data_IF_467445098823
#
_entry.id   IF_467445098823
#
_cell.length_a   1.000
_cell.length_b   1.000
_cell.length_c   1.000
_cell.angle_alpha   90.00
_cell.angle_beta   90.00
_cell.angle_gamma   90.00
#
_symmetry.space_group_name_H-M   'P 1'
#
loop_
_entity.id
_entity.type
_entity.pdbx_description
1 polymer ?
#
# COMPACT_ATOMS: atom_id res chain seq x y z
N UNK A 1 -3.83 -49.41 -32.48
CA UNK A 1 -5.01 -49.97 -32.72
C UNK A 1 -6.00 -50.24 -31.63
N UNK A 2 -6.93 -50.23 -31.06
CA UNK A 2 -7.46 -49.01 -31.65
C UNK A 2 -8.60 -48.84 -29.93
N UNK A 3 -8.98 -47.37 -29.72
CA UNK A 3 -9.38 -46.23 -30.11
C UNK A 3 -10.65 -46.66 -30.31
N UNK A 4 -11.26 -46.16 -29.21
CA UNK A 4 -12.94 -45.80 -29.21
C UNK A 4 -13.77 -46.83 -27.93
N UNK A 5 -13.57 -46.05 -26.70
CA UNK A 5 -14.66 -46.28 -25.82
C UNK A 5 -14.28 -45.75 -24.58
N UNK A 6 -13.79 -44.25 -24.39
CA UNK A 6 -13.49 -43.34 -23.77
C UNK A 6 -13.83 -42.09 -23.71
N UNK A 7 -14.37 -41.35 -24.58
CA UNK A 7 -14.46 -40.02 -25.19
C UNK A 7 -16.08 -40.03 -25.16
N UNK A 8 -16.60 -39.65 -23.81
CA UNK A 8 -18.08 -39.42 -23.37
C UNK A 8 -18.05 -38.68 -22.27
N UNK A 9 -17.32 -37.96 -21.43
CA UNK A 9 -17.02 -37.53 -19.81
C UNK A 9 -16.61 -36.28 -19.89
N UNK A 10 -15.24 -35.63 -20.67
CA UNK A 10 -14.77 -34.70 -20.87
C UNK A 10 -15.09 -34.36 -21.66
N UNK A 11 -16.66 -33.57 -21.03
CA UNK A 11 -17.20 -32.61 -22.30
C UNK A 11 -18.26 -31.41 -22.10
N UNK A 12 -18.32 -31.50 -20.34
CA UNK A 12 -19.75 -31.18 -19.84
C UNK A 12 -19.03 -30.55 -18.26
N UNK A 13 -17.94 -29.71 -18.25
CA UNK A 13 -17.44 -28.84 -17.71
C UNK A 13 -16.76 -27.54 -18.16
N UNK A 14 -17.62 -26.69 -19.71
CA UNK A 14 -17.08 -25.61 -20.16
C UNK A 14 -18.26 -24.75 -20.46
N UNK A 15 -19.40 -24.37 -19.41
CA UNK A 15 -20.34 -23.75 -19.85
C UNK A 15 -21.04 -23.45 -18.51
N UNK A 16 -20.88 -22.87 -17.85
CA UNK A 16 -21.69 -22.32 -16.90
C UNK A 16 -21.00 -20.71 -15.76
N UNK A 17 -19.78 -20.20 -16.98
CA UNK A 17 -19.59 -19.03 -16.43
C UNK A 17 -20.07 -17.90 -17.17
N UNK A 18 -21.16 -17.70 -18.29
CA UNK A 18 -21.67 -16.91 -18.77
C UNK A 18 -23.35 -16.44 -18.52
N UNK A 19 -23.70 -16.90 -17.37
CA UNK A 19 -25.35 -16.53 -16.92
C UNK A 19 -25.44 -15.91 -15.51
N UNK A 20 -25.10 -14.45 -15.27
CA UNK A 20 -25.09 -13.49 -14.81
C UNK A 20 -24.49 -12.07 -14.86
N UNK A 21 -24.65 -11.59 -16.15
CA UNK A 21 -24.47 -10.45 -16.42
C UNK A 21 -25.97 -9.49 -16.49
N UNK A 22 -26.71 -9.34 -15.48
CA UNK A 22 -27.91 -8.35 -15.26
C UNK A 22 -26.92 -7.01 -15.44
N UNK A 23 -27.09 -6.64 -16.23
CA UNK A 23 -26.63 -5.20 -16.38
C UNK A 23 -26.59 -4.42 -15.28
N UNK A 24 -25.32 -4.23 -14.60
CA UNK A 24 -25.51 -2.70 -13.37
C UNK A 24 -26.01 -1.73 -14.25
N UNK A 25 -27.38 -1.77 -13.41
CA UNK A 25 -28.06 -0.89 -13.42
C UNK A 25 -27.55 0.46 -12.73
N UNK A 26 -27.06 1.24 -13.79
CA UNK A 26 -26.29 2.72 -12.76
C UNK A 26 -27.48 3.23 -12.26
N UNK A 27 -27.54 3.21 -10.71
CA UNK A 27 -28.34 3.32 -9.69
C UNK A 27 -28.37 4.90 -10.22
N UNK A 28 -29.56 5.49 -10.65
CA UNK A 28 -29.67 6.74 -11.20
C UNK A 28 -29.91 7.22 -9.93
N UNK A 29 -29.41 8.66 -9.35
CA UNK A 29 -29.23 9.32 -8.38
C UNK A 29 -30.56 9.87 -7.99
N UNK A 30 -31.41 8.99 -7.22
CA UNK A 30 -32.52 8.78 -6.68
C UNK A 30 -32.65 9.60 -5.32
N UNK A 31 -33.10 10.06 -4.60
CA UNK A 31 -33.20 11.31 -3.44
C UNK A 31 -32.50 10.37 -2.06
N UNK A 32 -31.69 11.30 -1.41
CA UNK A 32 -30.86 11.34 -0.37
C UNK A 32 -29.65 10.07 -0.64
N UNK A 33 -29.19 10.16 -1.53
CA UNK A 33 -27.32 9.40 -1.19
C UNK A 33 -26.47 10.13 0.01
N UNK A 34 -26.50 9.70 1.09
CA UNK A 34 -25.75 10.49 2.41
C UNK A 34 -24.32 9.95 2.17
N UNK A 35 -23.45 8.87 0.94
CA UNK A 35 -22.66 8.62 0.57
C UNK A 35 -21.52 8.98 -0.30
N UNK A 36 -19.87 8.90 -0.04
CA UNK A 36 -19.04 10.19 -0.89
C UNK A 36 -18.91 8.90 -2.44
N UNK A 37 -19.00 9.76 -3.66
CA UNK A 37 -18.41 9.23 -4.73
C UNK A 37 -17.28 8.14 -4.97
N UNK A 38 -16.57 9.21 -4.48
CA UNK A 38 -14.95 8.42 -3.99
C UNK A 38 -14.40 8.72 -2.85
N UNK A 39 -13.26 7.31 -2.95
CA UNK A 39 -12.97 7.73 -1.19
C UNK A 39 -11.25 7.28 -1.61
N UNK A 40 -10.95 7.41 -2.40
CA UNK A 40 -9.41 7.10 -3.12
C UNK A 40 -8.92 7.93 -4.11
N UNK A 41 -7.62 8.10 -3.89
CA UNK A 41 -6.83 9.39 -5.22
C UNK A 41 -6.30 7.78 -6.03
N UNK A 42 -6.46 7.44 -7.79
CA UNK A 42 -5.73 6.72 -8.53
C UNK A 42 -4.36 7.28 -8.91
N UNK A 43 -3.72 6.46 -8.78
CA UNK A 43 -2.24 6.31 -8.71
C UNK A 43 -1.65 5.28 -10.10
N UNK A 44 -1.06 6.34 -10.96
CA UNK A 44 -0.59 5.81 -12.29
C UNK A 44 0.82 4.39 -12.23
N UNK A 45 0.72 3.50 -13.02
CA UNK A 45 0.90 1.91 -13.23
C UNK A 45 2.24 2.22 -12.68
N UNK A 46 3.16 3.28 -13.53
CA UNK A 46 4.04 3.55 -13.08
C UNK A 46 4.88 3.68 -11.89
N UNK A 47 4.18 3.93 -11.15
CA UNK A 47 4.54 4.21 -8.98
C UNK A 47 3.43 3.03 -8.96
N UNK A 48 2.36 2.97 -9.35
CA UNK A 48 1.24 1.72 -8.64
C UNK A 48 1.81 0.35 -9.33
N UNK A 49 2.35 -0.93 -8.64
CA UNK A 49 1.70 -1.80 -9.98
C UNK A 49 2.38 -3.17 -9.16
N UNK A 50 1.51 -4.04 -9.44
CA UNK A 50 1.30 -5.50 -9.04
C UNK A 50 2.84 -6.39 -9.73
N UNK A 51 2.90 -5.92 -11.11
CA UNK A 51 3.86 -6.58 -12.13
C UNK A 51 4.84 -7.42 -11.21
N UNK A 52 5.78 -6.97 -10.32
CA UNK A 52 6.87 -7.09 -9.24
C UNK A 52 6.34 -8.39 -7.84
N UNK A 53 5.41 -9.00 -8.36
CA UNK A 53 4.86 -9.76 -6.88
C UNK A 53 4.85 -11.10 -7.99
N UNK A 54 5.01 -11.16 -8.85
CA UNK A 54 5.39 -12.35 -10.02
C UNK A 54 7.25 -12.78 -9.87
N UNK A 55 7.23 -11.64 -9.09
CA UNK A 55 9.01 -11.71 -9.07
C UNK A 55 8.91 -11.88 -7.65
N UNK A 56 8.36 -12.56 -6.68
CA UNK A 56 8.70 -13.38 -5.18
C UNK A 56 9.77 -14.54 -5.57
N UNK A 57 9.79 -14.46 -6.46
CA UNK A 57 11.52 -15.47 -7.07
C UNK A 57 12.46 -14.69 -7.56
N UNK A 58 12.30 -13.26 -7.46
CA UNK A 58 13.81 -12.68 -7.12
C UNK A 58 14.42 -11.92 -5.59
N UNK A 59 13.05 -12.46 -5.14
CA UNK A 59 13.49 -12.29 -3.36
C UNK A 59 13.21 -13.52 -3.09
N UNK A 60 13.28 -14.77 -3.20
CA UNK A 60 13.29 -15.69 -2.92
C UNK A 60 14.29 -16.57 -3.39
N UNK A 61 15.85 -15.84 -3.60
CA UNK A 61 16.73 -16.12 -3.79
C UNK A 61 17.32 -17.11 -2.35
N UNK A 62 17.58 -18.09 -2.93
CA UNK A 62 18.06 -18.88 -2.24
C UNK A 62 20.07 -18.51 -1.47
N UNK A 63 19.68 -18.31 -0.36
CA UNK A 63 20.59 -17.75 0.83
C UNK A 63 22.06 -16.34 0.38
N UNK A 64 21.95 -16.21 -0.43
CA UNK A 64 23.04 -15.62 -1.31
C UNK A 64 22.89 -14.81 -2.36
N UNK A 65 21.73 -14.52 -2.80
CA UNK A 65 21.35 -13.75 -4.00
C UNK A 65 21.22 -12.32 -3.39
N UNK A 66 21.94 -11.16 -4.03
CA UNK A 66 22.33 -10.36 -3.95
C UNK A 66 21.17 -8.94 -4.45
N UNK A 67 20.95 -8.23 -3.59
CA UNK A 67 19.40 -7.33 -3.95
C UNK A 67 20.12 -5.94 -4.70
N UNK A 68 19.73 -6.20 -6.17
CA UNK A 68 20.74 -4.90 -6.52
C UNK A 68 19.83 -3.33 -6.46
N UNK A 69 20.32 -2.36 -6.97
CA UNK A 69 19.74 -1.32 -6.74
C UNK A 69 18.50 -0.95 -7.41
N UNK A 70 18.13 -1.65 -8.81
CA UNK A 70 16.92 -2.16 -9.45
C UNK A 70 15.72 -2.36 -8.72
N UNK A 71 16.10 -3.07 -8.28
CA UNK A 71 15.31 -4.63 -7.69
C UNK A 71 14.92 -3.56 -5.87
N UNK A 72 15.71 -2.65 -5.38
CA UNK A 72 14.98 -1.50 -4.34
C UNK A 72 13.86 -0.53 -4.39
N UNK A 73 14.78 0.45 -6.24
CA UNK A 73 13.15 0.52 -6.78
C UNK A 73 11.67 -0.09 -6.96
N UNK A 74 12.09 -1.66 -7.92
CA UNK A 74 11.08 -2.27 -7.99
C UNK A 74 10.13 -2.71 -6.74
N UNK A 75 10.69 -2.51 -5.40
CA UNK A 75 10.03 -2.73 -4.15
C UNK A 75 8.90 -1.64 -3.64
N UNK A 76 9.36 -0.21 -4.07
CA UNK A 76 8.51 0.90 -3.90
C UNK A 76 7.52 0.51 -4.55
N UNK A 77 7.32 0.01 -5.89
CA UNK A 77 5.96 -0.03 -7.01
C UNK A 77 5.18 -0.90 -5.94
N UNK A 78 6.04 -2.08 -5.55
CA UNK A 78 5.13 -2.65 -5.17
C UNK A 78 3.80 -2.26 -3.64
N UNK A 79 5.37 -1.48 -2.63
CA UNK A 79 4.84 -0.65 -1.35
C UNK A 79 3.40 0.17 -1.83
N UNK A 80 3.80 1.31 -3.19
CA UNK A 80 2.81 1.78 -3.45
C UNK A 80 1.14 0.98 -4.12
N UNK A 81 1.28 -0.09 -4.34
CA UNK A 81 0.46 -0.78 -5.12
C UNK A 81 -0.19 -1.32 -3.59
N UNK A 82 0.62 -1.99 -2.75
CA UNK A 82 -0.09 -2.25 -1.52
C UNK A 82 -1.07 -1.39 -0.59
N UNK A 83 -0.21 0.02 -0.78
CA UNK A 83 -1.35 1.22 -0.46
C UNK A 83 -2.44 1.42 -1.19
N UNK A 84 -2.48 1.31 -2.62
CA UNK A 84 -3.53 1.29 -3.69
C UNK A 84 -4.81 0.68 -2.92
N UNK A 85 -4.45 -0.79 -2.97
CA UNK A 85 -5.32 -1.64 -3.10
C UNK A 85 -6.29 -1.65 -1.59
N UNK A 86 -5.10 -1.26 -0.81
CA UNK A 86 -5.84 -1.02 0.52
C UNK A 86 -7.16 0.58 0.66
N UNK A 87 -7.16 0.90 -0.41
CA UNK A 87 -7.75 2.07 -0.69
C UNK A 87 -8.92 1.97 -1.44
N UNK A 88 -8.67 0.52 -2.53
CA UNK A 88 -9.77 0.39 -3.51
C UNK A 88 -10.81 -0.67 -2.47
N UNK A 89 -9.76 -1.21 -1.92
CA UNK A 89 -11.09 -1.88 -0.48
C UNK A 89 -12.40 -1.09 -0.17
N UNK A 90 -11.48 -0.20 0.61
CA UNK A 90 -12.58 1.16 1.01
C UNK A 90 -13.58 1.69 0.07
N UNK A 91 -12.79 1.61 -1.05
CA UNK A 91 -14.02 2.29 -2.62
C UNK A 91 -14.37 1.47 -2.65
N UNK A 92 -14.61 0.00 -2.82
CA UNK A 92 -15.89 -1.41 -2.80
C UNK A 92 -17.02 -1.34 -1.93
N UNK A 93 -16.29 -1.06 -0.72
CA UNK A 93 -17.25 -1.04 0.52
C UNK A 93 -17.83 0.45 0.13
N UNK A 94 -17.66 1.18 0.08
CA UNK A 94 -18.32 2.54 -0.17
C UNK A 94 -19.86 2.22 -1.39
N UNK A 95 -19.25 1.39 -2.63
CA UNK A 95 -20.02 1.21 -3.41
C UNK A 95 -21.12 0.13 -2.79
N UNK A 96 -20.48 -0.65 -2.46
CA UNK A 96 -21.23 -2.02 -1.52
C UNK A 96 -22.34 -1.10 -0.55
N UNK A 97 -22.23 -0.29 0.18
CA UNK A 97 -23.23 0.55 0.87
C UNK A 97 -24.22 1.15 0.24
N UNK A 98 -23.78 2.17 -1.30
CA UNK A 98 -24.52 2.23 -2.09
C UNK A 98 -25.77 1.39 -2.54
N UNK A 99 -25.03 0.00 -3.02
CA UNK A 99 -25.91 -1.32 -3.57
C UNK A 99 -27.16 -1.54 -2.68
N UNK A 100 -26.71 -1.68 -1.17
CA UNK A 100 -27.65 -2.22 -0.73
C UNK A 100 -28.68 -1.47 0.12
N UNK A 101 -28.21 0.07 -0.60
CA UNK A 101 -29.17 1.27 0.14
C UNK A 101 -29.22 1.28 1.88
N UNK A 102 -27.97 1.08 2.12
CA UNK A 102 -27.20 1.74 3.81
C UNK A 102 -27.07 3.38 3.68
N UNK A 103 -28.55 4.14 3.69
CA UNK A 103 -28.60 5.47 3.03
C UNK A 103 -29.17 6.33 4.50
N UNK A 104 -28.93 5.95 5.39
CA UNK A 104 -29.70 6.92 6.72
C UNK A 104 -29.28 5.78 8.20
N UNK A 105 -29.15 6.60 9.35
CA UNK A 105 -29.17 6.04 10.79
C UNK A 105 -29.85 4.56 10.37
N UNK A 106 -29.18 3.46 10.46
CA UNK A 106 -29.91 2.19 10.62
C UNK A 106 -29.11 1.18 11.77
N UNK A 107 -29.32 -0.24 12.11
CA UNK A 107 -29.15 -1.22 12.84
C UNK A 107 -29.45 -2.30 11.97
N UNK A 108 -28.76 -3.47 11.63
CA UNK A 108 -29.14 -4.66 11.69
C UNK A 108 -27.88 -5.84 11.46
N UNK A 109 -28.51 -7.21 11.38
CA UNK A 109 -27.48 -8.36 12.04
C UNK A 109 -27.55 -8.45 10.47
N UNK A 110 -26.44 -9.39 9.82
CA UNK A 110 -26.72 -10.50 9.18
C UNK A 110 -25.75 -12.02 9.10
N UNK A 111 -25.56 -13.00 8.80
CA UNK A 111 -24.53 -13.82 8.76
C UNK A 111 -23.76 -13.33 7.08
N UNK A 112 -22.19 -13.27 7.37
CA UNK A 112 -21.23 -13.53 6.28
C UNK A 112 -21.10 -14.59 5.32
N UNK A 113 -21.27 -14.36 4.67
CA UNK A 113 -21.27 -15.65 3.33
C UNK A 113 -19.81 -15.85 3.28
N UNK A 114 -18.98 -15.41 3.93
CA UNK A 114 -17.34 -16.14 4.04
C UNK A 114 -17.16 -16.39 5.00
N UNK A 115 -17.33 -16.09 6.21
CA UNK A 115 -17.17 -17.07 7.18
C UNK A 115 -17.96 -17.35 8.25
N UNK A 116 -19.37 -17.73 7.68
CA UNK A 116 -20.33 -17.85 8.93
C UNK A 116 -20.78 -17.51 9.76
N UNK A 117 -19.90 -16.07 9.70
CA UNK A 117 -20.01 -15.74 11.16
C UNK A 117 -21.24 -14.70 10.97
N UNK A 118 -21.91 -14.43 12.17
CA UNK A 118 -23.22 -13.39 12.66
C UNK A 118 -22.58 -11.74 12.80
N UNK A 119 -22.53 -10.75 11.63
CA UNK A 119 -21.84 -9.88 11.77
C UNK A 119 -23.24 -8.74 12.38
N UNK A 120 -22.55 -7.36 12.53
CA UNK A 120 -23.54 -6.55 13.30
C UNK A 120 -23.31 -5.64 12.60
N UNK A 121 -24.33 -4.51 11.97
CA UNK A 121 -23.71 -3.40 11.17
C UNK A 121 -24.49 -2.17 11.88
N UNK A 122 -24.05 -1.22 12.14
CA UNK A 122 -24.61 0.15 12.92
C UNK A 122 -23.87 1.54 11.96
N UNK A 123 -25.33 2.48 11.63
CA UNK A 123 -25.29 2.94 11.27
C UNK A 123 -25.36 4.56 12.00
N UNK A 124 -24.71 5.80 12.48
CA UNK A 124 -25.52 7.02 13.42
C UNK A 124 -24.51 7.81 12.53
N UNK A 125 -25.52 8.85 12.70
CA UNK A 125 -25.31 10.29 12.76
C UNK A 125 -24.65 11.27 13.74
N UNK A 126 -23.66 12.07 13.69
CA UNK A 126 -22.93 13.29 14.40
C UNK A 126 -22.05 12.30 15.42
N UNK A 127 -21.20 11.49 14.59
CA UNK A 127 -19.88 10.65 15.45
C UNK A 127 -19.02 11.31 15.46
N UNK A 128 -18.10 11.74 16.38
CA UNK A 128 -16.66 12.07 16.68
C UNK A 128 -15.89 11.09 16.62
N UNK A 129 -14.85 11.91 15.93
CA UNK A 129 -13.73 10.40 16.00
C UNK A 129 -12.14 11.63 15.76
N UNK A 130 -11.24 11.28 16.69
CA UNK A 130 -9.71 12.50 17.09
C UNK A 130 -10.19 13.82 16.50
N UNK A 131 -11.25 14.02 17.87
CA UNK A 131 -11.47 15.06 17.92
C UNK A 131 -12.68 16.30 16.71
N UNK A 132 -12.50 15.50 16.14
CA UNK A 132 -13.58 15.73 14.74
C UNK A 132 -14.84 15.70 14.58
N UNK A 133 -15.60 15.88 14.05
CA UNK A 133 -17.28 15.75 13.87
C UNK A 133 -17.25 14.80 12.86
N UNK A 134 -17.91 13.78 12.15
CA UNK A 134 -18.38 13.55 11.36
C UNK A 134 -20.19 13.51 11.08
N UNK A 135 -20.37 13.67 9.92
CA UNK A 135 -21.74 13.71 9.50
C UNK A 135 -22.25 12.11 10.20
N UNK A 136 -21.68 10.95 9.20
CA UNK A 136 -22.14 9.71 9.29
C UNK A 136 -20.71 9.28 10.11
N UNK A 137 -21.40 7.86 11.07
CA UNK A 137 -21.06 6.66 11.36
C UNK A 137 -20.94 5.66 11.07
N UNK A 138 -20.23 5.03 10.18
CA UNK A 138 -20.81 3.15 10.19
C UNK A 138 -19.95 2.14 10.68
N UNK A 139 -20.40 1.36 11.21
CA UNK A 139 -19.53 0.12 11.99
C UNK A 139 -20.06 -0.99 12.22
N UNK A 140 -19.36 -1.87 11.44
CA UNK A 140 -19.43 -3.64 11.26
C UNK A 140 -18.53 -4.18 12.34
N UNK A 141 -19.52 -5.34 13.14
CA UNK A 141 -18.54 -5.75 13.99
C UNK A 141 -19.28 -7.39 14.08
N UNK A 142 -18.11 -8.18 14.81
CA UNK A 142 -18.21 -9.69 15.20
C UNK A 142 -19.19 -9.87 16.08
N UNK A 143 -20.11 -10.44 16.07
CA UNK A 143 -21.29 -10.20 17.54
C UNK A 143 -20.51 -11.46 18.23
N UNK A 144 -19.63 -12.42 17.79
CA UNK A 144 -19.03 -13.57 18.76
C UNK A 144 -17.61 -13.11 19.19
N UNK A 145 -17.53 -11.69 18.88
CA UNK A 145 -15.89 -11.14 19.29
C UNK A 145 -16.33 -9.93 20.21
N UNK A 146 -17.24 -9.47 20.40
CA UNK A 146 -18.38 -8.30 20.81
C UNK A 146 -17.20 -7.95 22.66
N UNK A 147 -16.79 -9.09 23.34
CA UNK A 147 -15.73 -9.12 24.73
C UNK A 147 -13.89 -9.18 24.14
N UNK A 148 -13.52 -8.83 22.82
CA UNK A 148 -12.70 -9.04 22.78
C UNK A 148 -11.93 -7.05 22.98
N UNK A 149 -10.70 -6.97 23.03
CA UNK A 149 -10.19 -5.72 23.01
C UNK A 149 -10.89 -4.15 22.07
N UNK A 150 -10.81 -5.15 20.89
CA UNK A 150 -11.11 -4.04 19.81
C UNK A 150 -12.99 -4.57 19.98
N UNK A 151 -13.99 -4.91 20.44
CA UNK A 151 -14.83 -5.24 20.46
C UNK A 151 -15.67 -5.73 19.65
N UNK A 152 -14.65 -7.09 18.60
CA UNK A 152 -14.96 -7.17 16.97
C UNK A 152 -15.09 -6.64 16.41
N UNK A 153 -14.63 -5.21 16.39
CA UNK A 153 -14.98 -4.41 15.06
C UNK A 153 -13.72 -4.82 13.96
N UNK A 154 -15.31 -4.86 12.54
CA UNK A 154 -14.35 -5.63 11.41
C UNK A 154 -14.26 -4.49 10.70
N UNK A 155 -14.91 -3.18 10.65
CA UNK A 155 -14.79 -1.73 10.25
C UNK A 155 -15.28 -1.12 10.57
N UNK A 156 -14.59 0.11 10.58
CA UNK A 156 -15.56 1.57 10.95
C UNK A 156 -15.50 2.41 9.68
N UNK A 157 -16.29 3.11 9.22
CA UNK A 157 -16.42 4.38 8.31
C UNK A 157 -16.49 5.55 9.17
N UNK A 158 -16.33 6.69 8.72
CA UNK A 158 -16.80 7.92 9.14
C UNK A 158 -16.80 8.76 8.09
N UNK A 159 -17.53 9.76 7.44
CA UNK A 159 -17.64 10.56 6.21
C UNK A 159 -18.39 11.72 6.24
N UNK A 160 -17.79 12.59 5.73
CA UNK A 160 -18.67 13.87 5.18
C UNK A 160 -18.78 14.05 3.78
N UNK A 161 -20.57 13.88 3.65
CA UNK A 161 -20.44 14.05 2.16
C UNK A 161 -20.26 15.13 1.41
N UNK A 162 -20.28 16.60 1.21
CA UNK A 162 -19.96 17.74 1.17
C UNK A 162 -18.80 18.55 2.10
N UNK A 163 -17.67 19.61 1.93
CA UNK A 163 -16.92 18.49 0.50
C UNK A 163 -16.58 17.11 1.26
N UNK A 164 -16.25 16.12 0.13
CA UNK A 164 -15.95 14.99 0.31
C UNK A 164 -14.91 14.51 1.31
N UNK A 165 -14.93 13.83 2.63
CA UNK A 165 -14.06 13.09 3.54
C UNK A 165 -14.78 12.21 4.28
N UNK A 166 -13.27 11.50 4.35
CA UNK A 166 -13.50 10.00 5.21
C UNK A 166 -12.43 9.70 5.61
N UNK A 167 -12.54 8.55 6.83
CA UNK A 167 -11.99 7.97 7.65
C UNK A 167 -12.21 6.50 7.43
N UNK A 168 -11.57 5.35 6.87
CA UNK A 168 -11.85 4.10 7.01
C UNK A 168 -10.94 3.53 7.99
N UNK A 169 -11.10 2.42 9.11
CA UNK A 169 -11.04 1.64 10.16
C UNK A 169 -11.04 0.39 9.90
N UNK A 170 -10.14 -0.49 9.35
CA UNK A 170 -10.71 -2.09 8.62
C UNK A 170 -9.58 -3.45 9.61
N UNK A 171 -10.15 -3.86 10.03
CA UNK A 171 -9.22 -5.37 10.60
C UNK A 171 -9.99 -6.73 9.69
N UNK A 172 -8.95 -6.94 8.96
CA UNK A 172 -9.61 -7.89 7.60
C UNK A 172 -9.67 -9.44 8.94
N UNK A 173 -8.72 -9.64 10.19
CA UNK A 173 -9.16 -10.78 10.92
C UNK A 173 -10.92 -10.41 11.01
N UNK A 174 -11.15 -9.77 11.72
CA UNK A 174 -12.84 -9.40 12.02
C UNK A 174 -13.78 -9.24 10.89
N UNK A 175 -13.12 -8.89 9.86
CA UNK A 175 -14.12 -8.95 8.32
C UNK A 175 -14.39 -10.60 8.14
N UNK A 176 -13.29 -11.38 8.24
CA UNK A 176 -13.06 -12.69 7.54
C UNK A 176 -11.94 -13.59 8.30
N UNK A 177 -12.68 -14.41 9.25
CA UNK A 177 -11.72 -15.07 10.52
C UNK A 177 -11.09 -16.31 9.69
N UNK A 178 -11.83 -16.76 8.54
CA UNK A 178 -11.59 -17.85 7.86
C UNK A 178 -10.17 -17.62 6.87
N UNK A 179 -10.09 -16.89 5.82
CA UNK A 179 -9.27 -16.20 5.10
C UNK A 179 -8.21 -15.68 5.69
N UNK A 180 -8.49 -14.61 7.28
CA UNK A 180 -7.52 -14.06 7.46
C UNK A 180 -6.61 -14.26 9.04
N UNK A 181 -6.41 -15.83 9.33
CA UNK A 181 -6.13 -16.21 10.53
C UNK A 181 -4.47 -16.00 10.87
N UNK A 182 -3.54 -15.68 9.88
CA UNK A 182 -2.28 -15.23 9.95
C UNK A 182 -2.15 -13.68 10.12
N UNK A 183 -3.26 -12.99 10.06
CA UNK A 183 -3.29 -11.97 10.53
C UNK A 183 -4.23 -11.51 11.49
N UNK A 184 -3.86 -11.69 13.02
CA UNK A 184 -4.85 -11.54 13.59
C UNK A 184 -4.92 -9.73 14.51
N UNK A 185 -4.13 -9.30 14.10
CA UNK A 185 -3.90 -7.60 14.90
C UNK A 185 -3.36 -6.91 13.33
N UNK A 186 -3.60 -7.45 12.36
CA UNK A 186 -3.26 -5.93 11.02
C UNK A 186 -4.51 -4.96 11.15
N UNK A 187 -4.48 -4.08 10.94
CA UNK A 187 -4.73 -2.83 11.18
C UNK A 187 -4.28 -2.04 9.52
N UNK A 188 -5.65 -1.66 9.30
CA UNK A 188 -5.66 -0.32 7.98
C UNK A 188 -6.58 0.53 8.33
N UNK A 189 -6.04 1.67 7.98
CA UNK A 189 -6.54 3.31 8.18
C UNK A 189 -5.78 4.35 6.67
N UNK A 190 -7.56 4.19 6.37
CA UNK A 190 -7.56 4.85 5.21
C UNK A 190 -8.24 6.22 5.70
N UNK A 191 -7.59 7.27 5.02
CA UNK A 191 -7.86 8.63 5.45
C UNK A 191 -8.21 9.61 3.51
N UNK A 192 -9.62 10.23 3.52
CA UNK A 192 -9.41 10.76 1.60
C UNK A 192 -10.00 12.19 2.03
N UNK A 193 -9.48 13.06 1.58
CA UNK A 193 -10.11 14.23 1.71
C UNK A 193 -10.20 15.13 0.02
N UNK A 194 -11.30 15.43 -0.34
CA UNK A 194 -11.10 16.91 -1.04
C UNK A 194 -11.10 18.13 -0.95
N UNK A 195 -10.96 18.22 0.34
CA UNK A 195 -10.46 19.45 0.89
C UNK A 195 -9.42 19.97 0.50
N UNK A 196 -9.19 20.65 -0.52
CA UNK A 196 -7.63 21.33 -1.10
C UNK A 196 -6.80 21.78 0.17
N UNK A 197 -5.68 20.92 0.08
CA UNK A 197 -5.01 21.11 1.43
C UNK A 197 -3.21 20.72 0.45
N UNK A 198 -2.31 21.42 1.05
CA UNK A 198 -1.19 21.64 0.48
C UNK A 198 -0.79 21.45 -1.03
N UNK A 199 -1.95 22.31 -1.84
CA UNK A 199 -1.90 22.41 -3.12
C UNK A 199 -2.24 21.57 -3.66
N UNK A 200 -3.12 20.59 -3.46
CA UNK A 200 -3.51 19.63 -3.56
C UNK A 200 -5.47 19.25 -3.85
N UNK A 201 -5.37 18.66 -5.04
CA UNK A 201 -7.27 19.03 -5.54
C UNK A 201 -8.02 18.10 -4.37
N UNK A 202 -7.34 16.53 -4.49
CA UNK A 202 -7.33 15.73 -3.55
C UNK A 202 -6.42 14.61 -2.76
N UNK A 203 -6.46 14.10 -1.62
CA UNK A 203 -5.45 13.86 -0.72
C UNK A 203 -5.91 12.16 -0.20
N UNK A 204 -4.73 11.58 0.16
CA UNK A 204 -5.65 10.03 0.80
C UNK A 204 -3.84 10.03 1.50
N UNK A 205 -4.61 9.43 2.79
CA UNK A 205 -3.36 8.73 3.63
C UNK A 205 -3.55 7.47 3.94
N UNK A 206 -2.51 6.42 3.58
CA UNK A 206 -2.90 5.17 4.36
C UNK A 206 -1.95 4.34 5.32
N UNK A 207 -2.50 4.57 6.49
CA UNK A 207 -1.65 3.57 7.49
C UNK A 207 -2.13 2.06 7.16
N UNK A 208 -1.22 1.41 7.34
CA UNK A 208 -1.36 -0.19 7.89
C UNK A 208 -0.28 -0.18 9.23
N UNK A 209 -0.78 -1.41 10.00
CA UNK A 209 -0.42 -1.76 11.21
C UNK A 209 -0.67 -3.12 11.87
N UNK A 210 0.81 -3.48 12.41
CA UNK A 210 0.56 -5.00 12.85
C UNK A 210 0.45 -6.01 11.81
N UNK A 211 1.11 -5.92 10.52
CA UNK A 211 1.21 -7.04 9.45
C UNK A 211 1.97 -7.77 9.56
N UNK A 212 2.11 -9.15 9.96
CA UNK A 212 2.91 -10.36 10.44
C UNK A 212 4.00 -10.27 9.64
N UNK A 213 5.10 -10.44 11.05
CA UNK A 213 6.50 -11.01 10.23
C UNK A 213 6.87 -12.17 10.40
N UNK A 214 7.38 -12.76 9.54
CA UNK A 214 7.60 -14.03 9.19
C UNK A 214 9.13 -14.09 9.24
N UNK A 215 10.36 -14.39 9.83
CA UNK A 215 11.73 -14.80 9.66
C UNK A 215 11.91 -15.52 7.96
N UNK A 216 10.69 -16.27 7.73
CA UNK A 216 11.12 -16.71 6.03
C UNK A 216 11.13 -15.96 5.13
N UNK A 217 10.08 -14.58 5.86
CA UNK A 217 10.51 -13.07 4.90
C UNK A 217 11.05 -12.12 5.44
N UNK A 218 12.39 -12.01 5.35
CA UNK A 218 13.25 -10.70 5.61
C UNK A 218 12.91 -9.79 5.23
N UNK A 219 11.86 -9.45 4.26
CA UNK A 219 11.25 -8.02 4.03
C UNK A 219 10.13 -7.93 4.00
N UNK A 220 9.44 -8.73 5.16
CA UNK A 220 8.34 -8.34 5.29
C UNK A 220 8.13 -7.14 6.05
N UNK A 221 6.73 -6.44 5.92
CA UNK A 221 6.28 -5.20 6.27
C UNK A 221 5.48 -5.30 7.13
N UNK A 222 5.84 -4.65 8.41
CA UNK A 222 5.38 -4.59 9.35
C UNK A 222 4.15 -3.74 9.88
N UNK A 223 4.76 -2.22 9.47
CA UNK A 223 4.04 -1.26 9.48
C UNK A 223 3.98 -0.21 7.61
N UNK A 224 3.40 -0.11 7.22
CA UNK A 224 3.60 1.26 5.91
C UNK A 224 2.58 2.55 6.38
N UNK A 225 3.57 3.79 5.79
CA UNK A 225 2.64 5.18 6.20
C UNK A 225 2.77 5.38 5.01
N UNK A 226 1.71 6.07 4.03
CA UNK A 226 2.26 6.86 2.68
C UNK A 226 0.88 7.86 2.37
N UNK A 227 1.80 8.92 2.17
CA UNK A 227 0.40 10.18 1.58
C UNK A 227 0.46 10.14 0.12
N UNK A 228 -0.65 9.97 -0.38
CA UNK A 228 -1.10 10.43 -1.80
C UNK A 228 -1.36 11.45 -2.46
N UNK A 229 -1.00 12.64 -2.60
CA UNK A 229 -1.85 14.22 -3.30
C UNK A 229 -1.86 13.92 -4.67
N UNK A 230 -3.14 14.38 -5.32
CA UNK A 230 -3.65 14.53 -6.59
C UNK A 230 -3.45 15.98 -7.04
N UNK A 231 -2.95 16.25 -7.61
CA UNK A 231 -3.46 17.77 -8.73
C UNK A 231 -3.19 18.07 -10.03
N UNK A 232 -4.19 17.87 -10.40
CA UNK A 232 -4.64 17.94 -11.73
C UNK A 232 -4.16 16.34 -12.50
N UNK A 233 -3.29 16.29 -13.54
CA UNK A 233 -2.50 15.14 -13.74
C UNK A 233 -1.45 14.06 -13.42
N UNK A 234 -1.09 15.22 -12.06
CA UNK A 234 0.21 14.86 -11.21
C UNK A 234 0.02 14.02 -10.21
N UNK A 235 0.08 13.03 -9.75
CA UNK A 235 0.40 12.57 -8.39
C UNK A 235 1.53 12.73 -7.45
N UNK A 236 1.86 12.85 -6.59
CA UNK A 236 3.07 12.92 -5.90
C UNK A 236 2.33 11.55 -4.82
N UNK A 237 3.23 10.97 -4.26
CA UNK A 237 3.62 10.05 -2.99
C UNK A 237 4.90 10.44 -2.54
N UNK A 238 4.26 10.09 -1.02
CA UNK A 238 5.51 9.98 -0.22
C UNK A 238 5.13 9.40 1.08
N UNK A 239 6.02 8.56 1.68
CA UNK A 239 6.13 7.32 2.71
C UNK A 239 7.16 6.54 3.09
N UNK A 240 6.69 5.58 3.84
CA UNK A 240 7.80 4.35 4.51
C UNK A 240 7.36 3.24 4.56
N UNK A 241 8.06 2.13 4.17
CA UNK A 241 7.49 0.66 4.93
C UNK A 241 8.65 0.29 5.82
N UNK A 242 8.13 -0.38 6.79
CA UNK A 242 8.79 -0.89 7.51
C UNK A 242 9.02 -2.13 7.68
N UNK A 243 10.79 -2.60 7.44
CA UNK A 243 10.89 -4.00 7.49
C UNK A 243 11.93 -4.27 8.68
N UNK A 244 11.77 -4.47 9.94
CA UNK A 244 12.60 -4.96 10.98
C UNK A 244 13.68 -5.85 10.78
N UNK A 245 13.23 -6.89 9.90
CA UNK A 245 13.98 -8.17 9.54
C UNK A 245 14.74 -8.25 8.33
N UNK A 246 14.80 -7.21 7.63
CA UNK A 246 15.42 -6.67 6.28
C UNK A 246 16.75 -6.38 6.97
N UNK A 247 18.06 -7.05 5.78
CA UNK A 247 18.58 -7.21 6.25
C UNK A 247 19.75 -7.49 4.59
N UNK A 248 20.81 -6.43 4.47
CA UNK A 248 21.55 -6.78 3.06
C UNK A 248 22.79 -8.13 3.11
N UNK A 249 23.61 -6.86 3.59
CA UNK A 249 25.10 -8.05 2.96
C UNK A 249 25.69 -8.29 5.11
N UNK A 250 25.71 -7.26 5.61
CA UNK A 250 25.78 -7.64 7.04
C UNK A 250 25.14 -8.40 7.91
N UNK A 251 25.34 -8.19 9.11
CA UNK A 251 24.34 -8.80 10.31
C UNK A 251 23.37 -7.79 10.74
N UNK A 252 23.28 -6.67 10.14
CA UNK A 252 22.52 -5.00 10.56
C UNK A 252 21.16 -5.87 9.86
N UNK A 253 20.36 -5.20 10.74
CA UNK A 253 18.67 -5.37 10.49
C UNK A 253 17.80 -4.26 10.78
N UNK A 254 16.75 -4.22 10.20
CA UNK A 254 15.48 -3.09 10.58
C UNK A 254 16.17 -2.02 9.42
N UNK A 255 15.78 -1.94 7.91
CA UNK A 255 15.36 -1.03 7.35
C UNK A 255 14.07 -0.61 6.91
N UNK A 256 13.93 0.73 6.58
CA UNK A 256 12.90 1.49 6.07
C UNK A 256 13.15 1.64 4.71
N UNK A 257 11.88 1.43 4.02
CA UNK A 257 12.18 2.15 2.65
C UNK A 257 11.14 3.36 3.26
N UNK A 258 11.94 4.61 3.30
CA UNK A 258 11.49 5.97 3.26
C UNK A 258 11.62 6.40 1.45
N UNK A 259 10.58 6.95 0.98
CA UNK A 259 10.93 7.25 -0.25
C UNK A 259 9.31 8.19 -0.48
N UNK A 260 10.12 9.35 -1.71
CA UNK A 260 9.34 9.94 -2.59
C UNK A 260 8.81 9.83 -3.81
N UNK A 261 7.89 10.25 -4.47
CA UNK A 261 7.29 10.05 -5.80
C UNK A 261 6.58 10.75 -6.46
N UNK A 262 7.29 11.08 -7.89
CA UNK A 262 5.83 11.82 -8.77
C UNK A 262 5.71 11.19 -10.11
N UNK A 263 4.16 11.28 -10.74
CA UNK A 263 4.11 10.84 -11.69
C UNK A 263 2.83 11.53 -12.59
N UNK A 264 2.52 11.41 -13.70
CA UNK A 264 1.44 11.44 -14.23
C UNK A 264 0.79 10.54 -14.89
N UNK A 265 -0.51 10.97 -14.64
CA UNK A 265 -1.68 9.82 -14.69
C UNK A 265 -1.81 9.59 -16.48
N UNK A 266 -1.80 10.59 -17.13
CA UNK A 266 -1.74 10.41 -18.50
C UNK A 266 -1.05 10.47 -19.06
N UNK A 267 0.36 10.08 -19.19
CA UNK A 267 1.59 10.19 -19.66
C UNK A 267 2.28 8.33 -19.14
N UNK A 268 1.40 8.48 -17.50
CA UNK A 268 1.99 6.83 -17.44
C UNK A 268 3.51 6.54 -17.17
N UNK A 269 4.52 7.88 -16.67
CA UNK A 269 5.57 7.95 -16.40
C UNK A 269 5.97 8.57 -15.43
N UNK A 270 7.10 8.46 -14.37
CA UNK A 270 7.02 8.97 -13.08
C UNK A 270 8.52 8.73 -12.58
N UNK A 271 8.96 9.38 -11.63
CA UNK A 271 10.21 10.12 -11.14
C UNK A 271 10.32 9.10 -9.47
N UNK A 272 11.20 8.28 -8.65
CA UNK A 272 11.10 8.04 -7.25
C UNK A 272 12.17 8.61 -6.73
N UNK A 273 12.59 8.55 -5.33
CA UNK A 273 13.72 8.54 -4.70
C UNK A 273 13.40 7.95 -3.10
N UNK A 274 14.60 6.91 -3.01
CA UNK A 274 14.05 5.85 -2.05
C UNK A 274 15.67 6.10 -0.88
N UNK A 275 15.24 6.01 0.16
CA UNK A 275 17.07 5.72 0.73
C UNK A 275 16.14 4.76 2.10
N UNK A 276 16.97 4.25 2.69
CA UNK A 276 17.20 3.08 3.19
C UNK A 276 17.75 3.23 4.54
N UNK A 277 17.11 4.02 5.75
CA UNK A 277 17.18 4.46 7.15
C UNK A 277 17.16 2.92 8.17
N UNK A 278 17.34 3.32 9.14
CA UNK A 278 17.45 2.54 10.42
C UNK A 278 16.10 2.48 10.47
N UNK A 279 15.19 1.56 11.37
CA UNK A 279 13.71 1.71 11.49
C UNK A 279 13.76 2.46 12.64
N UNK A 280 14.41 2.28 13.76
CA UNK A 280 14.80 3.13 14.73
C UNK A 280 15.26 4.71 14.68
N UNK A 281 15.44 4.96 13.59
CA UNK A 281 16.13 6.43 13.27
C UNK A 281 14.72 7.43 13.47
N UNK A 282 15.10 8.24 14.43
CA UNK A 282 14.36 9.54 14.71
C UNK A 282 14.74 10.55 14.01
N UNK A 283 14.82 10.83 12.63
CA UNK A 283 14.79 11.77 11.79
C UNK A 283 13.73 12.23 10.93
N UNK A 284 13.54 13.27 10.09
CA UNK A 284 12.37 13.78 9.39
C UNK A 284 12.90 14.69 8.34
N UNK A 285 14.72 14.99 7.96
CA UNK A 285 15.29 15.34 7.53
C UNK A 285 15.10 15.01 5.64
N UNK A 286 15.12 15.50 4.73
CA UNK A 286 14.84 14.53 3.47
C UNK A 286 16.44 14.24 3.24
N UNK A 287 17.30 15.13 3.86
CA UNK A 287 18.95 14.96 3.76
C UNK A 287 19.29 13.97 4.16
N UNK A 288 19.11 13.52 5.28
CA UNK A 288 19.32 12.18 6.00
C UNK A 288 18.70 11.22 5.47
N UNK A 289 17.26 11.35 5.33
CA UNK A 289 16.39 10.13 5.18
C UNK A 289 16.81 9.50 3.46
N UNK A 290 16.79 10.49 2.69
CA UNK A 290 16.96 10.20 1.09
C UNK A 290 18.48 10.25 0.51
N UNK A 291 19.29 11.26 0.96
CA UNK A 291 20.76 11.64 0.61
C UNK A 291 21.90 10.51 1.19
N UNK A 292 21.51 11.18 2.66
CA UNK A 292 22.64 10.00 3.75
C UNK A 292 22.81 8.59 3.67
N UNK A 293 21.32 8.02 3.98
CA UNK A 293 20.64 7.26 3.30
C UNK A 293 20.09 6.40 2.42
N UNK A 294 20.78 7.19 0.79
CA UNK A 294 20.43 7.03 -0.40
C UNK A 294 20.62 5.54 -0.35
N UNK A 295 19.96 4.90 -1.58
CA UNK A 295 20.07 3.46 -1.98
C UNK A 295 21.94 2.98 -1.72
N UNK A 296 21.84 4.24 -2.58
CA UNK A 296 23.87 3.71 -3.24
C UNK A 296 24.66 3.72 -1.68
N UNK A 297 24.25 4.71 -1.07
CA UNK A 297 25.26 4.88 0.37
C UNK A 297 25.02 3.89 1.30
N UNK A 298 23.63 3.44 1.59
CA UNK A 298 23.56 2.52 2.36
C UNK A 298 24.08 0.70 1.93
N UNK A 299 24.38 0.79 0.22
CA UNK A 299 24.69 -0.69 -0.14
C UNK A 299 26.31 -0.34 -0.40
N UNK A 300 26.61 0.38 -0.28
CA UNK A 300 28.21 1.23 -0.97
C UNK A 300 28.97 0.72 0.86
N UNK A 301 28.61 1.22 1.71
CA UNK A 301 28.36 0.78 2.79
C UNK A 301 28.45 -1.06 3.39
N UNK A 302 27.03 -1.33 3.26
CA UNK A 302 27.10 -2.70 3.88
C UNK A 302 28.17 -3.80 2.97
N UNK A 303 28.33 -3.34 1.31
CA UNK A 303 29.22 -4.21 0.46
C UNK A 303 30.97 -4.02 1.52
N UNK A 304 31.19 -3.01 1.19
CA UNK A 304 32.66 -2.59 1.78
C UNK A 304 32.77 -2.96 3.26
N UNK A 305 31.82 -3.21 3.74
CA UNK A 305 31.81 -3.74 5.26
C UNK A 305 31.82 -4.84 5.61
N UNK A 306 31.00 -5.78 4.59
CA UNK A 306 30.92 -7.41 4.03
C UNK A 306 32.14 -7.87 3.81
N UNK A 307 33.19 -7.04 2.85
CA UNK A 307 34.19 -7.69 2.21
C UNK A 307 35.27 -7.31 3.19
N UNK A 308 35.31 -6.21 4.02
CA UNK A 308 36.06 -5.99 4.83
C UNK A 308 35.53 -7.02 6.03
N UNK A 309 34.86 -7.96 6.47
CA UNK A 309 34.86 -8.37 7.16
C UNK A 309 35.04 -9.93 6.88
N UNK A 310 34.94 -10.49 5.69
CA UNK A 310 34.95 -11.72 5.72
C UNK A 310 36.34 -11.76 4.53
N UNK A 311 36.87 -10.94 3.77
CA UNK A 311 38.26 -11.31 2.87
C UNK A 311 38.96 -10.40 3.52
N UNK A 312 39.12 -9.56 4.67
CA UNK A 312 40.23 -8.59 5.10
C UNK A 312 40.87 -7.25 4.09
N UNK A 313 39.76 -7.01 3.32
CA UNK A 313 40.19 -6.15 2.31
C UNK A 313 38.67 -5.38 1.68
N UNK A 314 38.52 -4.27 0.78
CA UNK A 314 37.45 -3.81 0.48
C UNK A 314 37.70 -4.07 -1.22
N UNK A 315 36.76 -4.40 -1.66
CA UNK A 315 36.16 -4.40 -3.43
C UNK A 315 36.86 -2.71 -4.10
N UNK A 316 37.49 -3.66 -5.32
CA UNK A 316 37.85 -2.70 -6.27
C UNK A 316 36.76 -1.70 -6.78
N UNK A 317 36.78 -0.05 -6.74
CA UNK A 317 36.13 0.75 -6.76
C UNK A 317 35.05 0.63 -8.16
N UNK A 318 36.18 0.26 -9.15
CA UNK A 318 35.16 -0.08 -10.40
C UNK A 318 34.38 -1.40 -9.82
N UNK A 319 34.82 -2.49 -9.42
CA UNK A 319 33.83 -3.57 -9.99
C UNK A 319 32.52 -3.15 -8.74
N UNK A 320 32.50 -2.12 -7.23
CA UNK A 320 31.78 -1.62 -6.74
C UNK A 320 30.56 -0.61 -7.68
N UNK A 321 31.36 0.37 -7.83
CA UNK A 321 30.52 0.92 -9.32
C UNK A 321 29.56 0.50 -10.31
N UNK A 322 30.44 -0.47 -10.79
CA UNK A 322 29.61 -1.48 -11.87
C UNK A 322 28.65 -2.35 -11.06
N UNK A 323 28.57 -2.85 -9.83
CA UNK A 323 27.56 -3.83 -9.48
C UNK A 323 26.56 -2.28 -8.71
N UNK A 324 26.86 -1.05 -8.64
CA UNK A 324 25.63 0.00 -8.03
C UNK A 324 25.35 0.68 -9.21
N UNK A 325 25.39 0.47 -10.17
CA UNK A 325 25.25 1.22 -11.82
C UNK A 325 23.46 1.89 -11.28
N UNK A 326 22.86 0.96 -10.77
CA UNK A 326 21.23 1.29 -10.40
C UNK A 326 20.52 1.31 -9.65
N UNK A 327 22.14 2.33 -8.91
CA UNK A 327 21.47 2.65 -7.07
C UNK A 327 21.42 4.01 -7.28
N UNK A 328 21.94 5.28 -7.85
CA UNK A 328 21.84 6.19 -8.07
C UNK A 328 20.43 6.88 -7.84
N UNK A 329 20.52 7.89 -7.38
CA UNK A 329 18.84 8.38 -7.59
C UNK A 329 19.17 9.79 -8.11
N UNK A 330 17.27 10.19 -8.96
CA UNK A 330 16.29 9.41 -8.71
C UNK A 330 16.14 8.16 -9.34
N UNK A 331 15.55 6.92 -9.42
CA UNK A 331 14.80 6.10 -10.17
C UNK A 331 13.94 6.67 -11.21
N UNK A 332 13.46 5.97 -12.84
CA UNK A 332 12.66 6.50 -13.39
C UNK A 332 11.75 5.36 -13.88
N UNK A 333 10.84 5.55 -13.95
CA UNK A 333 9.64 4.09 -14.60
C UNK A 333 8.62 4.74 -15.35
N UNK A 334 8.09 4.23 -16.10
CA UNK A 334 7.58 4.21 -17.47
C UNK A 334 6.04 3.05 -17.06
N UNK A 335 4.74 2.67 -18.25
CA UNK A 335 3.84 1.91 -17.70
C UNK A 335 4.37 0.66 -17.92
N UNK A 336 6.02 0.23 -18.27
CA UNK A 336 6.12 -1.22 -18.47
C UNK A 336 7.28 -1.58 -17.33
N UNK A 337 7.41 -0.47 -16.07
CA UNK A 337 8.30 -0.73 -14.73
C UNK A 337 9.51 0.12 -14.90
N UNK A 338 11.04 -0.04 -14.32
CA UNK A 338 12.04 0.31 -14.14
C UNK A 338 12.50 1.06 -15.23
N UNK A 339 13.13 1.67 -15.29
CA UNK A 339 14.02 2.57 -17.28
C UNK A 339 15.40 2.19 -16.18
N UNK A 340 15.69 3.13 -15.88
CA UNK A 340 16.86 3.72 -15.39
C UNK A 340 17.10 4.04 -13.98
N UNK A 341 18.78 4.58 -13.26
CA UNK A 341 18.88 5.55 -12.15
C UNK A 341 19.39 6.82 -12.59
N UNK A 342 19.27 7.07 -11.85
CA UNK A 342 20.43 8.59 -11.40
C UNK A 342 20.40 9.83 -13.00
N UNK A 343 20.40 9.36 -14.04
CA UNK A 343 20.06 10.02 -15.10
C UNK A 343 18.74 10.44 -15.76
N UNK A 344 17.67 11.22 -15.98
CA UNK A 344 16.69 11.15 -16.55
C UNK A 344 16.61 10.54 -17.78
N UNK A 345 16.01 9.34 -18.55
CA UNK A 345 15.79 8.76 -20.15
C UNK A 345 15.36 10.08 -21.39
N UNK A 346 14.73 10.93 -20.90
CA UNK A 346 14.35 12.20 -22.19
C UNK A 346 13.61 13.50 -21.02
N UNK A 347 13.49 14.79 -21.50
CA UNK A 347 12.95 15.94 -21.36
C UNK A 347 11.33 16.11 -20.44
N UNK A 348 10.72 14.52 -20.22
CA UNK A 348 9.46 14.32 -20.20
C UNK A 348 9.31 14.16 -18.38
N UNK A 349 10.58 13.86 -18.22
CA UNK A 349 10.73 13.45 -16.37
C UNK A 349 11.25 15.07 -15.63
N UNK A 350 11.14 16.06 -16.44
CA UNK A 350 12.20 16.85 -15.39
C UNK A 350 11.34 17.98 -14.40
N UNK A 351 9.92 17.64 -15.04
CA UNK A 351 9.34 18.30 -13.70
C UNK A 351 9.01 17.56 -12.58
N UNK A 352 8.90 16.60 -12.87
CA UNK A 352 8.66 15.17 -11.87
C UNK A 352 10.13 15.36 -10.66
N UNK A 353 11.52 15.22 -11.63
CA UNK A 353 12.57 15.79 -10.60
C UNK A 353 12.90 16.76 -9.63
N UNK A 354 11.98 17.80 -10.20
CA UNK A 354 12.16 18.86 -9.58
C UNK A 354 10.54 19.25 -8.32
N UNK A 355 10.27 18.45 -8.43
CA UNK A 355 8.60 18.25 -7.67
C UNK A 355 9.01 17.29 -6.67
N UNK A 356 9.93 16.07 -6.93
CA UNK A 356 9.95 15.08 -5.71
C UNK A 356 11.31 15.43 -4.97
N UNK A 357 11.88 16.65 -5.39
CA UNK A 357 13.01 17.20 -4.31
C UNK A 357 12.28 18.69 -3.16
N UNK A 358 10.99 18.83 -3.03
CA UNK A 358 10.22 18.99 -2.57
C UNK A 358 9.21 18.35 -1.29
N UNK A 359 9.46 16.97 -1.89
CA UNK A 359 8.92 16.47 -0.54
C UNK A 359 9.22 15.51 0.42
N UNK A 360 9.36 15.14 1.17
CA UNK A 360 10.04 14.55 2.48
C UNK A 360 8.84 13.04 2.86
N UNK A 361 9.83 12.02 3.33
CA UNK A 361 9.23 10.83 3.76
C UNK A 361 9.44 11.33 5.53
N UNK A 362 7.94 10.38 5.97
CA UNK A 362 8.05 10.38 7.03
C UNK A 362 9.50 10.15 7.96
N UNK A 363 9.05 10.48 9.21
CA UNK A 363 10.45 9.67 10.31
C UNK A 363 10.46 7.99 10.39
N UNK A 364 10.99 7.54 10.26
CA UNK A 364 10.92 6.30 10.34
C UNK A 364 10.66 5.39 11.59
N UNK A 365 11.39 6.18 12.76
CA UNK A 365 10.84 5.83 14.09
C UNK A 365 9.33 5.75 14.45
N UNK A 366 8.77 6.91 13.85
CA UNK A 366 7.11 7.38 14.07
C UNK A 366 6.42 6.15 13.12
N UNK A 367 6.61 5.82 11.93
CA UNK A 367 6.27 4.69 11.18
C UNK A 367 6.24 3.20 11.69
N UNK A 368 7.41 2.94 12.36
CA UNK A 368 8.08 1.50 13.32
C UNK A 368 6.62 1.91 14.32
N UNK A 369 6.15 2.87 15.11
CA UNK A 369 5.70 2.84 16.07
C UNK A 369 4.06 2.86 15.88
N UNK A 370 3.85 3.11 14.53
CA UNK A 370 2.23 3.65 14.08
C UNK A 370 1.00 2.53 14.73
N UNK A 371 -0.22 3.15 15.66
CA UNK A 371 -0.91 2.71 16.29
C UNK A 371 -2.23 2.86 15.88
N UNK A 372 -3.10 1.95 15.06
CA UNK A 372 -4.12 2.18 14.73
C UNK A 372 -5.06 1.99 15.53
N UNK A 373 -6.27 2.70 15.90
CA UNK A 373 -7.43 2.18 17.11
C UNK A 373 -8.88 2.24 16.58
N UNK A 374 -9.45 1.37 16.58
CA UNK A 374 -11.29 2.06 16.74
C UNK A 374 -11.45 3.05 17.47
N UNK A 375 -12.44 3.50 17.24
CA UNK A 375 -13.41 4.30 18.16
C UNK A 375 -13.68 3.83 19.79
#
# INVERSE_FOLDING_TARGET
MNTKLAIAVILFLGSFFIQSCQKEEIVSPSENIILPERFKVDIPSSISSSASLKSGSVMAGTSADTLKGNAIYLNLITFVAVGEGAADIVQHIIGGIAMYHINKPMTFTFESDDDHRVKNLVVKENATYNGKSWKYMMTISDAASVSNPDSGKALQIFWNPSPIEGVAILKPYNIDRSKNTNMPDALFRIEYSEIADQNYDSHMIVDMAGLPLSDLNMYAIKNLRMFVGKKGDIVDVYGNSDHPNARFFTQDKGFNWAFVASGSASKNISTAEVGLPPCDLSESSRKVLLQDYSIKNVLTEQVNEWFLQFFGVRPHPEDLNAYLKNADAPGFFNKNGFVQAGTAPNADYASFVTRIGSLTPYSPKSVSSILINFK
#
